data_IF_380279285685
#
_entry.id   IF_380279285685
#
_cell.length_a   1.000
_cell.length_b   1.000
_cell.length_c   1.000
_cell.angle_alpha   90.00
_cell.angle_beta   90.00
_cell.angle_gamma   90.00
#
_symmetry.space_group_name_H-M   'P 1'
#
loop_
_entity.id
_entity.type
_entity.pdbx_description
1 polymer ?
#
# COMPACT_ATOMS: atom_id res chain seq x y z
N UNK A 1 28.96 18.61 -12.84
CA UNK A 1 27.58 17.91 -11.84
C UNK A 1 26.65 19.18 -12.01
N UNK A 2 26.89 20.31 -11.31
CA UNK A 2 25.58 20.89 -10.73
C UNK A 2 25.29 21.32 -11.95
N UNK A 3 25.98 22.36 -13.15
CA UNK A 3 26.02 22.71 -14.12
C UNK A 3 25.00 21.98 -15.60
N UNK A 4 25.71 20.74 -15.38
CA UNK A 4 24.79 20.06 -16.40
C UNK A 4 23.79 19.99 -15.83
N UNK A 5 23.61 19.20 -14.55
CA UNK A 5 21.86 18.97 -14.28
C UNK A 5 20.90 20.36 -14.18
N UNK A 6 21.15 21.51 -14.38
CA UNK A 6 20.17 22.55 -14.33
C UNK A 6 20.58 23.40 -15.82
N UNK A 7 21.96 22.80 -16.71
CA UNK A 7 21.81 23.42 -17.66
C UNK A 7 20.64 22.39 -18.91
N UNK A 8 21.18 21.06 -18.94
CA UNK A 8 20.64 20.46 -19.75
C UNK A 8 19.28 20.14 -19.96
N UNK A 9 18.38 19.44 -20.97
CA UNK A 9 17.21 19.19 -21.23
C UNK A 9 16.94 17.67 -20.73
N UNK A 10 16.64 17.34 -19.23
CA UNK A 10 16.11 16.15 -18.50
C UNK A 10 15.43 15.39 -19.15
N UNK A 11 14.64 15.99 -19.83
CA UNK A 11 13.31 15.58 -20.31
C UNK A 11 13.35 14.04 -21.41
N UNK A 12 14.51 14.30 -21.75
CA UNK A 12 15.91 13.51 -22.63
C UNK A 12 16.24 12.83 -22.10
N UNK A 13 16.16 11.22 -22.04
CA UNK A 13 16.38 10.20 -21.33
C UNK A 13 17.94 10.03 -21.48
N UNK A 14 18.47 10.11 -22.33
CA UNK A 14 20.10 10.16 -22.35
C UNK A 14 20.69 11.19 -21.63
N UNK A 15 20.15 12.23 -21.41
CA UNK A 15 20.52 13.67 -20.77
C UNK A 15 20.16 13.34 -18.95
N UNK A 16 19.02 12.70 -18.68
CA UNK A 16 18.75 12.09 -17.41
C UNK A 16 19.70 11.06 -17.23
N UNK A 17 20.05 9.66 -17.89
CA UNK A 17 20.81 9.31 -17.07
C UNK A 17 22.31 9.70 -17.06
N UNK A 18 22.73 10.10 -17.77
CA UNK A 18 24.23 11.12 -17.69
C UNK A 18 24.00 11.77 -16.35
N UNK A 19 22.95 12.48 -16.10
CA UNK A 19 22.58 13.30 -15.15
C UNK A 19 22.68 12.36 -13.31
N UNK A 20 21.98 11.00 -13.33
CA UNK A 20 21.63 10.30 -12.34
C UNK A 20 23.10 9.21 -12.53
N UNK A 21 24.17 9.50 -13.30
CA UNK A 21 25.34 9.28 -13.40
C UNK A 21 26.01 9.88 -11.73
N UNK A 22 25.61 10.80 -11.79
CA UNK A 22 26.25 11.65 -10.89
C UNK A 22 25.97 11.89 -9.67
N UNK A 23 24.56 11.55 -9.30
CA UNK A 23 23.48 11.31 -8.07
C UNK A 23 23.18 9.67 -8.12
N UNK A 24 22.84 9.66 -6.83
CA UNK A 24 21.55 8.69 -6.73
C UNK A 24 19.86 9.03 -6.63
N UNK A 25 19.67 8.61 -7.75
CA UNK A 25 18.05 9.01 -7.97
C UNK A 25 17.05 9.10 -7.15
N UNK A 26 17.39 7.42 -6.77
CA UNK A 26 16.50 6.91 -5.96
C UNK A 26 16.73 7.48 -4.26
N UNK A 27 18.05 7.59 -4.07
CA UNK A 27 17.97 7.91 -3.03
C UNK A 27 18.22 9.27 -2.95
N UNK A 28 17.85 10.42 -3.78
CA UNK A 28 17.79 11.70 -3.67
C UNK A 28 15.90 11.43 -3.68
N UNK A 29 15.37 11.17 -4.41
CA UNK A 29 13.53 11.22 -3.94
C UNK A 29 13.50 10.23 -2.55
N UNK A 30 14.15 9.44 -1.90
CA UNK A 30 13.85 9.25 -0.71
C UNK A 30 13.93 10.44 0.02
N UNK A 31 15.04 11.37 -0.21
CA UNK A 31 15.43 12.18 0.77
C UNK A 31 14.00 13.46 0.71
N UNK A 32 14.10 14.01 -0.33
CA UNK A 32 12.92 14.92 -0.43
C UNK A 32 11.58 14.05 -0.58
N UNK A 33 11.24 12.98 -0.18
CA UNK A 33 10.09 12.40 0.67
C UNK A 33 10.14 12.36 1.79
N UNK A 34 11.38 11.95 2.43
CA UNK A 34 11.20 12.10 4.01
C UNK A 34 10.97 13.50 4.43
N UNK A 35 12.00 14.33 3.54
CA UNK A 35 12.00 15.92 4.23
C UNK A 35 10.93 16.73 4.45
N UNK A 36 9.69 16.19 3.09
CA UNK A 36 8.54 16.66 3.09
C UNK A 36 7.59 16.01 3.54
N UNK A 37 7.52 14.98 3.89
CA UNK A 37 6.80 13.94 4.63
C UNK A 37 6.04 14.10 5.94
N UNK A 38 7.85 14.46 6.75
CA UNK A 38 7.44 15.17 7.98
C UNK A 38 7.31 16.67 8.02
N UNK A 39 7.19 17.33 6.93
CA UNK A 39 7.19 18.66 7.11
C UNK A 39 8.27 19.39 7.28
N UNK A 40 9.85 19.12 7.57
CA UNK A 40 11.03 19.97 8.17
C UNK A 40 11.00 20.82 7.48
N UNK A 41 10.68 21.70 8.09
CA UNK A 41 10.93 23.54 8.04
C UNK A 41 12.25 23.93 7.56
N UNK A 42 13.18 23.60 8.47
CA UNK A 42 14.54 24.05 7.98
C UNK A 42 15.40 23.04 7.19
N UNK A 43 15.03 22.11 6.45
CA UNK A 43 15.51 21.62 5.36
C UNK A 43 15.82 22.57 4.03
N UNK A 44 17.24 22.01 3.59
CA UNK A 44 17.85 22.85 2.46
C UNK A 44 18.21 24.18 2.76
N UNK A 45 18.42 24.69 3.98
CA UNK A 45 19.06 25.70 4.36
C UNK A 45 19.99 25.90 4.79
N UNK A 46 20.45 25.06 5.08
CA UNK A 46 21.98 24.10 6.32
C UNK A 46 22.06 23.38 6.92
N UNK A 47 20.67 22.91 6.77
CA UNK A 47 20.40 21.07 7.23
C UNK A 47 20.76 19.93 6.46
N UNK A 48 21.52 20.18 5.34
CA UNK A 48 21.96 18.98 4.32
C UNK A 48 23.23 18.75 4.30
N UNK A 49 23.42 16.93 4.21
CA UNK A 49 24.63 16.73 4.32
C UNK A 49 24.93 15.76 2.97
N UNK A 50 25.80 15.11 2.50
CA UNK A 50 25.85 14.22 1.23
C UNK A 50 26.79 13.58 1.36
N UNK A 51 27.52 12.33 0.58
CA UNK A 51 28.00 12.08 0.91
C UNK A 51 28.76 10.84 -0.52
N UNK A 52 29.79 10.70 -1.17
CA UNK A 52 30.15 9.82 -1.81
C UNK A 52 31.36 8.68 -1.30
N UNK A 53 31.77 7.43 -1.84
CA UNK A 53 32.97 6.68 -1.83
C UNK A 53 33.89 7.36 -2.42
N UNK A 54 34.99 7.33 -2.09
CA UNK A 54 36.41 7.76 -2.51
C UNK A 54 36.75 7.15 -4.20
N UNK A 55 35.65 6.50 -4.71
CA UNK A 55 36.08 5.60 -5.98
C UNK A 55 35.93 6.57 -7.14
N UNK A 56 36.45 6.02 -7.95
CA UNK A 56 35.71 6.46 -9.30
C UNK A 56 34.24 5.39 -9.98
N UNK A 57 33.38 7.04 -10.42
CA UNK A 57 32.18 6.18 -10.20
C UNK A 57 31.29 6.17 -9.39
N UNK A 58 31.42 6.96 -8.47
CA UNK A 58 30.89 6.39 -6.91
C UNK A 58 29.76 7.71 -7.50
N UNK A 59 28.72 7.29 -6.77
CA UNK A 59 27.45 8.79 -6.68
C UNK A 59 27.81 9.15 -5.74
N UNK A 60 26.90 10.04 -5.65
CA UNK A 60 26.58 11.28 -4.55
C UNK A 60 25.17 10.44 -3.74
N UNK A 61 25.23 10.56 -2.87
CA UNK A 61 23.84 10.67 -1.94
C UNK A 61 23.24 11.25 -0.52
N UNK A 62 22.74 11.86 -0.42
CA UNK A 62 22.15 12.29 0.58
C UNK A 62 21.66 11.95 1.76
N UNK A 63 22.47 12.45 3.13
CA UNK A 63 21.81 11.90 4.21
C UNK A 63 20.96 12.72 5.24
N UNK A 64 19.81 12.17 5.63
CA UNK A 64 19.05 13.11 7.11
C UNK A 64 20.16 13.13 8.06
N UNK A 65 19.27 14.61 8.22
CA UNK A 65 20.12 15.09 9.55
C UNK A 65 19.76 16.15 9.93
N UNK A 66 19.16 15.98 11.27
CA UNK A 66 18.56 17.60 11.70
C UNK A 66 17.25 18.05 11.46
N UNK A 67 16.25 16.74 11.93
CA UNK A 67 14.93 16.44 11.69
C UNK A 67 13.98 16.92 12.66
N UNK A 68 14.80 18.04 13.68
CA UNK A 68 14.16 18.47 14.72
C UNK A 68 12.73 19.26 14.82
N UNK A 69 13.02 20.24 13.95
CA UNK A 69 11.67 21.08 13.30
C UNK A 69 10.68 19.92 12.63
N UNK A 70 11.03 18.86 12.04
CA UNK A 70 9.60 17.97 11.50
C UNK A 70 8.33 17.96 12.66
N UNK A 71 7.48 16.95 12.48
CA UNK A 71 6.79 16.34 12.97
C UNK A 71 5.29 17.04 13.92
N UNK A 72 4.96 18.45 13.22
CA UNK A 72 4.24 18.96 14.32
C UNK A 72 4.97 20.23 15.27
N UNK A 73 6.20 20.46 15.41
CA UNK A 73 6.99 21.27 16.09
C UNK A 73 6.86 22.88 16.01
N UNK A 74 5.58 23.05 16.98
CA UNK A 74 5.76 24.83 17.25
C UNK A 74 4.88 25.81 16.34
N UNK A 75 4.16 24.99 15.43
CA UNK A 75 2.92 25.40 14.39
C UNK A 75 3.96 25.87 12.75
N UNK A 76 5.34 25.30 13.11
CA UNK A 76 6.53 25.42 12.01
C UNK A 76 6.24 24.37 10.72
N UNK A 77 5.84 22.88 11.30
CA UNK A 77 5.69 21.75 10.50
C UNK A 77 4.46 21.02 10.90
N UNK A 78 3.45 22.21 10.83
CA UNK A 78 1.86 21.20 11.17
C UNK A 78 1.63 20.57 9.78
N UNK A 79 0.76 19.12 10.25
CA UNK A 79 0.43 18.43 9.32
C UNK A 79 -0.19 18.69 8.23
N UNK A 80 -0.79 19.85 7.75
CA UNK A 80 -1.50 20.53 6.70
C UNK A 80 -0.48 21.37 5.88
N UNK A 81 0.62 21.71 6.62
CA UNK A 81 1.87 22.93 5.58
C UNK A 81 2.13 21.86 4.61
N UNK A 82 2.46 22.51 3.41
CA UNK A 82 2.48 22.01 2.20
C UNK A 82 3.91 22.47 1.80
N UNK A 83 4.42 20.91 2.48
CA UNK A 83 6.49 21.58 2.55
C UNK A 83 6.67 21.29 1.00
N UNK A 84 6.09 20.27 0.39
CA UNK A 84 6.54 19.94 -0.85
C UNK A 84 6.55 21.25 -1.78
N UNK A 85 5.36 21.79 -1.84
CA UNK A 85 4.95 22.74 -3.16
C UNK A 85 5.86 23.92 -2.91
N UNK A 86 6.27 24.23 -0.93
CA UNK A 86 6.77 25.21 -0.30
C UNK A 86 8.17 25.10 -1.19
N UNK A 87 8.85 23.85 -0.56
CA UNK A 87 10.34 24.03 -0.90
C UNK A 87 10.36 23.54 -2.75
N UNK A 88 9.37 23.03 -3.51
CA UNK A 88 9.83 23.13 -4.47
C UNK A 88 9.24 24.16 -5.84
N UNK A 89 8.58 25.03 -5.11
CA UNK A 89 8.12 26.35 -6.00
C UNK A 89 8.99 27.78 -5.23
N UNK A 90 9.28 27.85 -4.09
CA UNK A 90 9.12 28.64 -3.63
C UNK A 90 10.92 28.99 -3.66
N UNK A 91 11.93 27.72 -3.47
CA UNK A 91 13.18 27.67 -3.43
C UNK A 91 13.89 27.90 -5.15
N UNK A 92 13.02 27.37 -6.03
CA UNK A 92 13.20 26.90 -7.57
C UNK A 92 13.77 28.18 -7.64
N UNK A 93 15.18 27.65 -8.84
CA UNK A 93 15.90 28.81 -9.06
C UNK A 93 17.01 29.85 -7.62
N UNK A 94 16.84 29.54 -6.47
CA UNK A 94 17.21 29.86 -5.54
C UNK A 94 18.32 29.13 -4.81
N UNK A 95 18.01 28.08 -4.62
CA UNK A 95 18.59 26.54 -3.87
C UNK A 95 18.62 25.47 -4.79
N UNK A 96 19.95 25.64 -4.86
CA UNK A 96 21.03 24.74 -5.52
C UNK A 96 20.45 22.83 -5.67
N UNK A 97 20.05 22.46 -4.46
CA UNK A 97 19.47 21.21 -4.32
C UNK A 97 18.11 21.07 -4.65
N UNK A 98 17.66 22.29 -4.32
CA UNK A 98 15.51 21.92 -5.50
C UNK A 98 15.85 21.96 -6.89
N UNK A 99 16.93 22.80 -6.92
CA UNK A 99 17.17 23.23 -8.72
C UNK A 99 17.37 21.78 -9.22
N UNK A 100 18.27 21.07 -8.77
CA UNK A 100 18.99 19.59 -8.77
C UNK A 100 17.52 18.69 -9.22
N UNK A 101 17.01 18.97 -7.96
CA UNK A 101 15.97 17.71 -7.52
C UNK A 101 14.44 18.39 -8.90
N UNK A 102 14.73 19.54 -9.15
CA UNK A 102 13.47 20.07 -10.45
C UNK A 102 13.71 19.79 -11.68
N UNK A 103 15.11 19.95 -11.67
CA UNK A 103 15.26 19.50 -13.44
C UNK A 103 15.66 17.32 -13.66
N UNK A 104 15.42 16.87 -12.76
CA UNK A 104 15.12 15.36 -12.91
C UNK A 104 14.03 15.17 -12.77
N UNK A 105 13.20 15.78 -12.48
CA UNK A 105 11.89 15.92 -12.35
C UNK A 105 11.08 16.36 -13.25
N UNK A 106 11.75 16.53 -14.55
CA UNK A 106 11.15 17.04 -15.92
C UNK A 106 11.85 16.11 -16.81
N UNK A 107 12.11 14.49 -15.97
CA UNK A 107 12.41 13.47 -16.60
C UNK A 107 10.62 12.41 -16.27
N UNK A 108 10.29 12.54 -17.03
CA UNK A 108 8.09 11.75 -17.24
C UNK A 108 8.76 10.44 -15.92
N UNK A 109 9.61 9.75 -16.72
CA UNK A 109 9.78 8.15 -15.95
C UNK A 109 10.12 8.75 -14.84
N UNK A 110 11.22 9.38 -14.43
CA UNK A 110 11.78 9.67 -12.75
C UNK A 110 10.45 10.33 -11.97
N UNK A 111 9.79 11.53 -12.52
CA UNK A 111 8.74 12.31 -11.92
C UNK A 111 7.51 11.08 -11.63
N UNK A 112 7.44 10.15 -12.61
CA UNK A 112 6.41 8.72 -12.21
C UNK A 112 6.76 8.26 -11.09
N UNK A 113 8.05 7.55 -11.14
CA UNK A 113 8.88 7.18 -10.17
C UNK A 113 8.80 7.46 -8.31
N UNK A 114 9.23 9.02 -8.50
CA UNK A 114 9.14 9.70 -7.33
C UNK A 114 7.61 10.04 -6.61
N UNK A 115 6.68 10.16 -7.73
CA UNK A 115 5.14 9.77 -7.06
C UNK A 115 4.53 8.77 -6.68
N UNK A 116 5.17 7.68 -7.41
CA UNK A 116 4.68 6.18 -6.63
C UNK A 116 5.34 6.07 -5.47
N UNK A 117 6.81 6.27 -5.26
CA UNK A 117 7.37 6.28 -4.43
C UNK A 117 7.37 6.62 -3.10
N UNK A 118 6.64 8.06 -3.24
CA UNK A 118 6.10 8.78 -2.16
C UNK A 118 4.88 7.96 -1.35
N UNK A 119 4.08 7.82 -2.63
CA UNK A 119 2.61 6.89 -2.39
C UNK A 119 2.81 6.01 -1.78
N UNK A 120 4.12 4.75 -2.21
CA UNK A 120 4.41 3.58 -1.55
C UNK A 120 4.74 3.89 -0.17
N UNK A 121 5.64 5.00 0.55
CA UNK A 121 5.62 5.17 1.79
C UNK A 121 4.58 5.79 2.16
N UNK A 122 3.89 6.33 1.98
CA UNK A 122 2.33 6.59 2.42
C UNK A 122 1.35 5.83 2.91
N UNK A 123 1.55 4.30 1.94
CA UNK A 123 0.70 3.42 2.01
C UNK A 123 1.85 2.08 3.13
N UNK A 124 3.01 2.81 3.92
CA UNK A 124 3.52 1.76 4.40
C UNK A 124 4.42 2.50 5.61
N UNK A 125 5.86 3.04 5.82
CA UNK A 125 6.42 3.55 6.67
C UNK A 125 5.71 4.85 7.12
N UNK A 126 4.69 5.51 6.38
CA UNK A 126 3.98 6.88 6.72
C UNK A 126 3.08 6.76 6.94
N UNK A 127 2.32 5.18 7.09
CA UNK A 127 1.05 5.24 6.94
C UNK A 127 0.39 5.40 8.25
N UNK A 128 -0.47 6.14 8.73
CA UNK A 128 -1.12 6.41 9.80
C UNK A 128 -0.55 5.71 10.83
N UNK A 129 -1.65 4.58 11.50
CA UNK A 129 -1.10 4.14 12.16
C UNK A 129 0.77 3.41 12.38
N UNK A 130 0.99 3.39 11.56
CA UNK A 130 2.50 2.72 11.65
C UNK A 130 3.64 3.74 12.12
N UNK A 131 3.24 5.23 11.38
CA UNK A 131 3.72 6.29 11.77
C UNK A 131 3.47 6.65 13.56
N UNK A 132 1.98 6.30 13.91
CA UNK A 132 2.01 6.48 15.79
C UNK A 132 2.64 5.34 16.45
N UNK A 133 2.62 4.40 15.80
CA UNK A 133 3.33 3.53 16.78
C UNK A 133 4.68 3.55 16.82
N UNK A 134 5.20 3.69 15.91
CA UNK A 134 7.04 4.27 16.22
C UNK A 134 7.22 5.33 17.49
N UNK A 135 6.34 6.48 16.77
CA UNK A 135 6.13 7.41 17.57
C UNK A 135 5.72 6.86 19.18
N UNK A 136 5.18 6.18 19.61
CA UNK A 136 4.46 5.39 21.04
C UNK A 136 5.45 4.56 21.17
N UNK A 137 6.60 4.38 20.20
CA UNK A 137 7.25 3.11 20.61
C UNK A 137 8.29 3.76 21.11
N UNK A 138 8.90 5.16 20.40
CA UNK A 138 10.27 5.56 20.62
C UNK A 138 9.77 6.31 21.98
N UNK A 139 8.78 7.37 22.27
CA UNK A 139 8.49 7.51 23.81
C UNK A 139 8.29 6.56 24.85
N UNK A 140 8.34 5.25 24.72
CA UNK A 140 8.23 4.23 25.66
C UNK A 140 9.76 3.65 25.67
N UNK A 141 10.52 4.10 24.97
CA UNK A 141 12.15 3.43 25.00
C UNK A 141 12.53 4.93 26.12
N UNK A 142 12.25 6.25 26.24
CA UNK A 142 12.54 6.72 26.90
C UNK A 142 12.14 7.51 28.60
N UNK A 143 10.51 6.83 28.30
CA UNK A 143 9.32 7.35 28.95
C UNK A 143 10.11 7.04 30.70
N UNK A 144 10.87 5.98 31.08
CA UNK A 144 11.41 6.06 32.47
C UNK A 144 12.44 7.32 32.75
N UNK A 145 12.92 7.45 31.93
CA UNK A 145 14.34 8.74 32.05
C UNK A 145 13.74 9.97 31.81
N UNK A 146 12.72 10.44 31.32
CA UNK A 146 11.92 11.24 31.43
C UNK A 146 11.47 12.46 32.15
N UNK A 147 10.78 11.84 33.19
CA UNK A 147 10.90 12.27 34.93
C UNK A 147 11.95 13.11 35.35
N UNK A 148 13.11 12.06 35.64
CA UNK A 148 14.19 12.76 36.19
C UNK A 148 14.84 13.77 35.27
N UNK A 149 14.60 13.39 34.04
CA UNK A 149 15.22 14.63 33.01
C UNK A 149 14.82 15.90 33.11
N UNK A 150 13.41 15.73 33.22
CA UNK A 150 12.93 16.91 33.77
C UNK A 150 12.77 17.97 35.14
N UNK A 151 13.09 16.63 36.26
CA UNK A 151 13.40 17.53 37.51
C UNK A 151 15.14 18.55 37.34
N UNK A 152 15.82 18.34 36.42
CA UNK A 152 16.67 18.76 36.39
C UNK A 152 16.73 20.15 35.24
N UNK A 153 15.81 19.74 33.80
CA UNK A 153 15.86 20.64 32.72
C UNK A 153 14.27 20.99 32.55
N UNK A 154 13.91 21.93 33.35
CA UNK A 154 12.13 22.27 34.07
C UNK A 154 11.90 22.42 32.95
N UNK A 155 12.13 23.00 31.46
CA UNK A 155 11.34 23.47 30.28
C UNK A 155 11.63 22.69 29.40
N UNK A 156 10.14 22.06 28.32
CA UNK A 156 9.29 22.65 29.02
C UNK A 156 8.21 22.26 29.96
N UNK A 157 8.77 20.85 30.37
CA UNK A 157 8.66 20.44 32.02
C UNK A 157 7.59 19.10 31.31
N UNK A 158 7.43 17.85 32.24
CA UNK A 158 7.20 16.75 32.54
C UNK A 158 5.93 16.64 31.41
N UNK A 159 5.00 17.30 32.14
CA UNK A 159 3.09 17.22 31.84
C UNK A 159 3.64 17.90 30.65
N UNK A 160 4.06 18.51 30.02
CA UNK A 160 3.76 19.45 28.34
C UNK A 160 4.66 18.18 27.70
N UNK A 161 5.38 17.84 27.90
CA UNK A 161 6.00 15.84 27.18
C UNK A 161 5.06 15.42 27.01
N UNK A 162 4.56 14.58 28.37
CA UNK A 162 3.55 13.79 27.95
C UNK A 162 2.73 14.04 27.60
N UNK A 163 1.60 15.06 28.40
CA UNK A 163 0.41 15.74 27.76
C UNK A 163 -0.53 16.20 26.58
N UNK A 164 1.28 17.13 26.03
CA UNK A 164 1.07 17.91 24.71
C UNK A 164 1.58 17.41 23.48
N UNK A 165 3.13 17.37 24.10
CA UNK A 165 4.47 17.28 22.87
C UNK A 165 3.73 15.83 22.37
N UNK A 166 3.94 14.60 22.90
CA UNK A 166 3.49 13.30 22.51
C UNK A 166 2.41 13.44 21.81
N UNK A 167 0.88 13.87 22.08
CA UNK A 167 -0.29 13.89 21.33
C UNK A 167 -0.24 14.65 20.63
N UNK A 168 0.57 15.45 20.02
CA UNK A 168 1.21 16.28 18.88
C UNK A 168 1.22 15.90 18.08
N UNK A 169 2.50 14.95 18.48
CA UNK A 169 3.00 13.87 17.20
C UNK A 169 2.33 12.81 16.83
N UNK A 170 1.45 12.27 17.79
CA UNK A 170 0.27 10.94 17.37
C UNK A 170 -0.40 11.68 16.42
N UNK A 171 -0.96 13.24 16.36
CA UNK A 171 -1.79 13.51 15.69
C UNK A 171 -1.36 14.26 14.34
N UNK A 172 0.05 14.74 15.02
CA UNK A 172 0.49 15.08 13.43
C UNK A 172 0.58 13.53 12.29
N UNK A 173 1.10 12.30 12.83
CA UNK A 173 1.21 11.24 12.12
C UNK A 173 -0.61 10.72 11.69
N UNK A 174 -1.00 10.83 12.38
CA UNK A 174 -2.59 10.60 12.09
C UNK A 174 -2.96 11.61 11.05
N UNK A 175 -2.71 12.75 10.67
CA UNK A 175 -3.29 13.83 9.82
C UNK A 175 -2.01 13.55 8.33
N UNK A 176 -1.08 14.30 8.78
CA UNK A 176 -0.40 13.94 7.80
C UNK A 176 -0.46 12.88 6.36
N UNK A 177 -0.75 12.17 6.71
CA UNK A 177 -0.65 11.03 5.03
C UNK A 177 -1.89 11.53 4.11
N UNK A 178 -2.76 12.00 4.68
CA UNK A 178 -3.74 12.74 4.35
C UNK A 178 -3.59 13.99 3.28
N UNK A 179 -3.02 14.59 3.82
CA UNK A 179 -2.11 16.30 4.06
C UNK A 179 -1.29 15.97 2.37
N UNK A 180 -0.15 14.96 2.96
CA UNK A 180 0.34 14.93 1.81
C UNK A 180 0.39 14.57 0.52
N UNK A 181 -0.83 13.37 0.11
CA UNK A 181 -1.71 12.90 -0.86
C UNK A 181 -2.04 14.25 -1.28
N UNK A 182 -2.82 14.89 -0.82
CA UNK A 182 -3.60 16.08 -1.34
C UNK A 182 -2.43 16.96 -2.09
N UNK A 183 -1.16 17.08 -1.18
CA UNK A 183 -0.43 18.12 -1.61
C UNK A 183 0.65 17.71 -3.23
N UNK A 184 0.95 16.29 -3.22
CA UNK A 184 1.13 15.45 -3.87
C UNK A 184 0.37 15.29 -5.42
N UNK A 185 -0.91 15.40 -4.69
CA UNK A 185 -2.24 15.64 -6.11
C UNK A 185 -2.23 17.49 -6.83
N UNK A 186 -2.25 18.13 -5.85
CA UNK A 186 -2.20 19.62 -6.45
C UNK A 186 -0.84 19.76 -7.11
N UNK A 187 0.39 19.40 -6.52
CA UNK A 187 1.46 20.26 -6.75
C UNK A 187 1.77 19.70 -8.16
N UNK A 188 1.65 18.22 -8.64
CA UNK A 188 1.90 17.60 -10.00
C UNK A 188 0.30 17.50 -10.87
N UNK A 189 -0.78 18.43 -10.52
CA UNK A 189 -1.76 18.50 -11.12
C UNK A 189 -2.50 17.10 -11.67
N UNK A 190 -2.69 16.09 -10.13
CA UNK A 190 -2.71 14.65 -10.76
C UNK A 190 -4.61 14.84 -10.70
N UNK A 191 -4.93 14.09 -11.84
CA UNK A 191 -6.63 14.02 -12.00
C UNK A 191 -7.63 13.37 -10.80
N UNK A 192 -6.69 12.49 -9.90
CA UNK A 192 -7.14 12.18 -7.91
C UNK A 192 -6.53 10.98 -8.01
N UNK A 193 -7.13 10.39 -6.72
CA UNK A 193 -6.53 9.24 -6.50
C UNK A 193 -7.19 8.21 -6.34
N UNK A 194 -6.95 6.99 -6.44
CA UNK A 194 -7.81 5.46 -6.75
C UNK A 194 -7.16 4.93 -5.48
N UNK A 195 -7.98 4.05 -4.62
CA UNK A 195 -7.97 2.85 -4.00
C UNK A 195 -7.70 1.54 -4.79
N UNK A 196 -6.28 1.04 -4.33
CA UNK A 196 -6.07 -0.51 -5.20
C UNK A 196 -5.70 -1.40 -3.83
N UNK A 197 -7.07 -2.45 -4.11
CA UNK A 197 -6.63 -3.72 -3.47
C UNK A 197 -5.88 -4.50 -4.17
N UNK A 198 -4.77 -5.35 -3.42
CA UNK A 198 -3.65 -6.70 -3.89
C UNK A 198 -3.93 -7.85 -3.23
N UNK A 199 -4.61 -8.92 -4.36
CA UNK A 199 -4.82 -10.11 -3.36
C UNK A 199 -4.47 -11.46 -4.55
N UNK A 200 -3.54 -12.09 -4.01
CA UNK A 200 -3.84 -13.63 -4.77
C UNK A 200 -4.78 -14.73 -4.62
N UNK A 201 -4.73 -15.66 -5.97
CA UNK A 201 -5.66 -16.80 -6.16
C UNK A 201 -4.68 -17.85 -6.26
N UNK A 202 -4.85 -19.02 -5.40
CA UNK A 202 -5.28 -18.95 -3.77
C UNK A 202 -4.49 -17.98 -2.98
N UNK A 203 -5.08 -17.67 -1.90
CA UNK A 203 -4.39 -16.81 -0.78
C UNK A 203 -2.92 -17.12 -0.59
N UNK A 204 -1.68 -16.68 -0.65
CA UNK A 204 -0.55 -16.62 -0.13
C UNK A 204 0.19 -17.64 -1.36
N UNK A 205 -0.79 -17.89 -2.84
CA UNK A 205 0.12 -18.05 -3.94
C UNK A 205 1.40 -18.07 -4.36
N UNK A 206 1.37 -16.57 -4.08
CA UNK A 206 3.08 -15.72 -4.21
C UNK A 206 2.95 -14.89 -3.39
N UNK A 207 3.76 -13.74 -3.83
CA UNK A 207 3.83 -12.15 -3.25
C UNK A 207 3.66 -11.14 -4.61
N UNK A 208 3.48 -10.23 -4.33
CA UNK A 208 2.86 -9.16 -5.04
C UNK A 208 3.87 -7.88 -4.65
N UNK A 209 4.95 -7.54 -5.76
CA UNK A 209 5.62 -6.19 -5.78
C UNK A 209 4.72 -5.31 -6.57
N UNK A 210 4.44 -4.27 -5.82
CA UNK A 210 4.01 -3.25 -5.97
C UNK A 210 5.00 -1.69 -6.33
N UNK A 211 5.37 -1.13 -7.37
CA UNK A 211 6.11 -0.20 -7.22
C UNK A 211 7.70 -0.53 -6.86
N UNK A 212 7.91 0.13 -5.05
CA UNK A 212 8.88 -0.06 -4.44
C UNK A 212 8.74 -1.42 -3.60
N UNK A 213 7.86 -1.18 -3.38
CA UNK A 213 7.12 -2.00 -1.73
C UNK A 213 7.00 -3.56 -2.02
N UNK A 214 7.12 -4.72 -1.06
CA UNK A 214 6.46 -5.54 -1.05
C UNK A 214 5.69 -5.99 0.08
N UNK A 215 4.23 -5.34 0.19
CA UNK A 215 3.65 -5.44 1.13
C UNK A 215 2.96 -6.84 1.37
N UNK A 216 2.22 -7.52 2.68
CA UNK A 216 1.60 -8.66 2.74
C UNK A 216 0.36 -8.48 2.32
N UNK A 217 -0.54 -9.63 1.84
CA UNK A 217 -1.65 -9.87 1.33
C UNK A 217 -2.36 -10.50 2.22
N UNK A 218 -4.16 -10.29 2.08
CA UNK A 218 -4.50 -8.66 1.01
C UNK A 218 -3.78 -7.59 1.49
N UNK A 219 -3.59 -6.84 0.87
CA UNK A 219 -3.11 -5.17 1.11
C UNK A 219 -3.89 -4.60 0.26
N UNK A 220 -3.96 -2.96 0.64
CA UNK A 220 -4.72 -2.49 0.20
C UNK A 220 -3.86 -0.69 0.32
N UNK A 221 -3.88 0.30 -0.42
CA UNK A 221 -3.18 1.88 -0.63
C UNK A 221 -3.84 2.03 -1.64
N UNK A 222 -3.35 3.55 -1.52
CA UNK A 222 -3.62 4.91 -2.08
C UNK A 222 -2.60 5.16 -3.47
N UNK A 223 -3.23 5.33 -4.55
CA UNK A 223 -2.19 5.40 -5.26
C UNK A 223 -2.87 7.09 -6.53
N UNK A 224 -2.24 7.35 -7.07
CA UNK A 224 -2.57 8.60 -8.22
C UNK A 224 -3.12 8.30 -9.81
N UNK A 225 -4.06 9.24 -10.17
CA UNK A 225 -4.84 9.00 -11.52
C UNK A 225 -3.87 9.62 -12.26
N UNK A 226 -3.30 8.66 -13.62
CA UNK A 226 -2.74 9.31 -14.34
C UNK A 226 -1.31 8.98 -14.23
N UNK A 227 -0.80 8.06 -12.91
CA UNK A 227 1.08 7.92 -12.93
C UNK A 227 0.42 6.04 -12.72
N UNK A 228 1.07 5.64 -13.93
CA UNK A 228 1.26 4.21 -14.21
C UNK A 228 1.66 3.54 -13.26
N UNK A 229 1.13 2.53 -12.25
CA UNK A 229 2.03 1.95 -11.11
C UNK A 229 2.31 0.49 -11.48
N UNK A 230 3.32 0.43 -11.62
CA UNK A 230 4.59 -1.28 -11.65
C UNK A 230 4.32 -2.31 -10.84
N UNK A 231 3.92 -3.37 -11.38
CA UNK A 231 3.58 -4.54 -10.40
C UNK A 231 4.21 -5.80 -10.91
N UNK A 232 4.77 -6.85 -10.09
CA UNK A 232 5.44 -7.74 -10.52
C UNK A 232 5.31 -8.96 -9.58
N UNK A 233 5.52 -9.67 -9.94
CA UNK A 233 4.89 -11.23 -9.34
C UNK A 233 5.81 -12.34 -9.11
N UNK A 234 5.88 -12.72 -7.78
CA UNK A 234 7.20 -13.61 -7.16
C UNK A 234 6.07 -15.00 -6.54
N UNK A 235 6.13 -15.95 -7.33
CA UNK A 235 5.30 -17.34 -7.08
C UNK A 235 5.91 -17.92 -5.83
N UNK A 236 5.31 -18.22 -4.79
CA UNK A 236 5.65 -19.28 -3.67
C UNK A 236 6.17 -20.49 -4.12
N UNK A 237 6.47 -21.51 -3.31
CA UNK A 237 7.18 -22.23 -3.99
C UNK A 237 5.68 -23.91 -4.07
N UNK A 238 6.04 -24.27 -5.38
CA UNK A 238 4.22 -25.29 -6.11
C UNK A 238 3.50 -24.39 -6.59
N UNK A 239 4.08 -22.82 -6.69
CA UNK A 239 2.74 -22.37 -7.42
C UNK A 239 3.42 -21.84 -9.04
N UNK A 240 2.60 -21.64 -9.85
CA UNK A 240 2.91 -20.97 -11.34
C UNK A 240 2.01 -19.78 -11.76
N UNK A 241 2.60 -18.84 -11.75
CA UNK A 241 1.88 -17.27 -12.22
C UNK A 241 0.90 -17.64 -13.37
N UNK A 242 -0.55 -17.55 -13.32
CA UNK A 242 -1.16 -17.36 -14.86
C UNK A 242 -1.33 -16.23 -15.35
N UNK A 243 -2.03 -15.29 -14.84
CA UNK A 243 -2.27 -13.90 -15.09
C UNK A 243 -2.87 -13.05 -14.15
N UNK A 244 -2.95 -12.13 -14.47
CA UNK A 244 -3.69 -10.92 -13.57
C UNK A 244 -5.13 -10.34 -14.07
N UNK A 245 -6.10 -10.00 -13.05
CA UNK A 245 -7.47 -9.66 -13.44
C UNK A 245 -7.93 -8.71 -11.89
N UNK A 246 -8.45 -7.96 -12.94
CA UNK A 246 -9.51 -6.68 -12.24
C UNK A 246 -10.23 -6.53 -12.95
N UNK A 247 -11.18 -5.06 -12.37
CA UNK A 247 -12.80 -5.58 -13.07
C UNK A 247 -12.84 -3.84 -13.89
N UNK A 248 -11.79 -2.71 -13.32
CA UNK A 248 -11.30 -2.01 -13.87
C UNK A 248 -10.36 -1.20 -15.33
N UNK A 249 -9.06 -1.86 -14.49
CA UNK A 249 -7.61 -1.78 -15.45
C UNK A 249 -6.98 -2.64 -16.31
N UNK A 250 -7.65 -4.73 -15.79
CA UNK A 250 -7.00 -5.78 -16.49
C UNK A 250 -8.45 -6.55 -16.78
N UNK A 251 -9.18 -5.82 -17.38
CA UNK A 251 -10.70 -7.07 -17.63
C UNK A 251 -10.26 -7.84 -18.42
N UNK A 252 -9.09 -8.17 -19.11
CA UNK A 252 -8.82 -9.20 -19.96
C UNK A 252 -7.89 -9.58 -19.07
N UNK A 253 -7.66 -11.29 -18.90
CA UNK A 253 -6.49 -11.84 -18.41
C UNK A 253 -5.09 -11.24 -18.98
N UNK A 254 -3.96 -10.55 -18.05
CA UNK A 254 -2.94 -10.32 -18.63
C UNK A 254 -1.83 -11.57 -18.14
N UNK A 255 -1.00 -12.39 -19.16
CA UNK A 255 -0.29 -13.12 -18.30
C UNK A 255 1.11 -12.79 -18.17
N UNK A 256 1.35 -11.40 -18.07
CA UNK A 256 2.49 -10.70 -17.61
C UNK A 256 2.84 -10.56 -16.63
N UNK A 257 4.13 -11.73 -15.86
CA UNK A 257 4.45 -11.60 -15.01
C UNK A 257 5.46 -10.08 -14.16
N UNK A 258 5.43 -8.92 -14.84
CA UNK A 258 5.92 -7.84 -14.72
C UNK A 258 4.63 -7.19 -15.43
N UNK A 259 3.38 -5.97 -15.12
CA UNK A 259 2.65 -5.55 -15.53
C UNK A 259 2.70 -3.74 -15.28
N UNK A 260 2.14 -2.30 -15.71
CA UNK A 260 2.16 -1.57 -15.45
C UNK A 260 1.05 -1.25 -15.78
N UNK A 261 -0.03 -0.79 -14.74
CA UNK A 261 -1.37 0.22 -15.11
C UNK A 261 -1.40 1.19 -14.40
N UNK A 262 -2.37 2.29 -15.49
CA UNK A 262 -2.53 3.55 -14.51
C UNK A 262 -4.46 3.85 -14.11
N UNK A 263 -4.72 3.26 -12.77
CA UNK A 263 -5.28 3.03 -12.27
C UNK A 263 -6.76 4.35 -12.20
N UNK A 264 -7.45 4.29 -12.89
CA UNK A 264 -8.39 5.33 -12.71
C UNK A 264 -9.55 5.65 -12.15
N UNK A 265 -9.88 4.16 -12.05
CA UNK A 265 -11.12 4.21 -10.41
C UNK A 265 -10.22 3.38 -9.56
N UNK A 266 -10.76 3.13 -8.48
CA UNK A 266 -10.69 1.97 -6.77
C UNK A 266 -11.05 0.63 -7.91
N UNK A 267 -9.69 -0.29 -7.43
CA UNK A 267 -10.07 -1.33 -8.19
C UNK A 267 -9.16 -2.38 -7.50
N UNK A 268 -9.84 -3.65 -7.62
CA UNK A 268 -9.33 -4.80 -6.84
C UNK A 268 -8.48 -5.66 -8.06
N UNK A 269 -7.39 -5.75 -7.78
CA UNK A 269 -6.44 -6.53 -8.34
C UNK A 269 -5.54 -8.25 -8.12
N UNK A 270 -6.50 -9.05 -8.46
CA UNK A 270 -6.18 -10.32 -8.43
C UNK A 270 -4.83 -10.92 -9.07
N UNK A 271 -3.82 -11.51 -8.70
CA UNK A 271 -2.83 -12.63 -8.93
C UNK A 271 -3.36 -13.62 -8.98
N UNK A 272 -3.62 -14.42 -10.66
CA UNK A 272 -3.99 -15.71 -10.59
C UNK A 272 -2.59 -16.52 -10.63
N UNK A 273 -2.69 -17.68 -10.15
CA UNK A 273 -1.45 -18.63 -9.82
C UNK A 273 -2.32 -19.94 -9.98
N UNK A 274 -1.94 -21.21 -10.87
CA UNK A 274 -2.02 -22.31 -10.59
C UNK A 274 -1.31 -23.33 -9.17
N UNK A 275 -2.01 -23.53 -8.46
CA UNK A 275 -1.19 -24.81 -8.03
C UNK A 275 -1.78 -25.75 -8.81
N UNK A 276 -1.51 -27.07 -8.78
CA UNK A 276 -2.12 -28.14 -9.03
C UNK A 276 -3.65 -27.86 -8.34
N UNK A 277 -4.27 -27.55 -9.00
CA UNK A 277 -5.92 -27.52 -8.73
C UNK A 277 -6.77 -28.64 -8.20
N UNK A 278 -6.97 -29.17 -6.95
CA UNK A 278 -7.36 -30.44 -6.63
C UNK A 278 -8.86 -30.60 -6.83
N UNK A 279 -9.80 -29.21 -7.71
CA UNK A 279 -10.96 -29.34 -7.39
C UNK A 279 -12.11 -28.72 -6.77
N UNK A 280 -13.49 -28.56 -7.24
CA UNK A 280 -14.09 -27.92 -6.23
C UNK A 280 -14.29 -28.51 -4.94
N UNK A 281 -13.03 -27.52 -4.05
CA UNK A 281 -13.48 -28.40 -2.70
C UNK A 281 -14.48 -27.90 -2.01
N UNK A 282 -15.33 -28.30 -1.17
CA UNK A 282 -16.56 -27.88 -0.22
C UNK A 282 -16.04 -28.02 1.12
N UNK A 283 -15.53 -26.92 2.06
CA UNK A 283 -15.65 -27.02 3.82
C UNK A 283 -16.84 -26.41 4.16
N UNK A 284 -17.67 -27.00 5.23
CA UNK A 284 -18.41 -26.52 5.66
C UNK A 284 -18.46 -26.52 7.32
N UNK A 285 -18.64 -25.58 7.78
CA UNK A 285 -18.08 -24.70 9.51
C UNK A 285 -19.77 -24.34 9.40
N UNK A 286 -20.11 -24.89 10.88
CA UNK A 286 -19.84 -25.97 11.52
C UNK A 286 -20.56 -27.36 10.50
N UNK A 287 -19.91 -28.54 10.17
CA UNK A 287 -20.67 -29.40 9.48
C UNK A 287 -21.98 -30.27 10.68
N UNK A 288 -22.08 -29.55 11.92
CA UNK A 288 -22.98 -29.87 13.29
C UNK A 288 -23.64 -28.96 13.58
N UNK A 289 -24.76 -28.73 13.41
CA UNK A 289 -25.97 -27.96 13.70
C UNK A 289 -26.73 -28.09 15.38
N UNK A 290 -26.48 -27.51 15.96
CA UNK A 290 -27.24 -27.25 17.23
C UNK A 290 -28.55 -26.32 17.05
N UNK A 291 -29.62 -26.53 16.62
CA UNK A 291 -30.41 -25.11 16.39
C UNK A 291 -30.26 -24.26 15.53
N UNK A 292 -31.15 -22.64 15.24
CA UNK A 292 -30.89 -22.24 14.01
C UNK A 292 -29.62 -21.79 14.24
N UNK A 293 -28.58 -21.61 12.98
CA UNK A 293 -27.53 -20.64 12.88
C UNK A 293 -27.19 -20.92 11.65
N UNK A 294 -26.15 -19.19 11.39
CA UNK A 294 -25.39 -19.65 10.36
C UNK A 294 -24.41 -20.32 9.74
N UNK A 295 -24.31 -21.35 8.78
CA UNK A 295 -23.33 -21.96 8.03
C UNK A 295 -22.26 -21.37 7.40
N UNK A 296 -20.61 -21.24 7.41
CA UNK A 296 -19.77 -20.84 6.98
C UNK A 296 -19.49 -21.87 6.40
N UNK A 297 -19.16 -21.54 4.17
CA UNK A 297 -19.00 -22.79 3.36
C UNK A 297 -17.67 -21.98 2.89
N UNK A 298 -16.41 -22.80 2.69
CA UNK A 298 -15.46 -22.43 2.04
C UNK A 298 -15.16 -23.02 0.79
N UNK A 299 -14.95 -22.60 -0.03
CA UNK A 299 -14.57 -23.30 -1.30
C UNK A 299 -13.65 -22.37 -2.80
N UNK A 300 -13.10 -23.28 -3.79
CA UNK A 300 -11.89 -22.78 -4.50
C UNK A 300 -12.47 -22.94 -6.06
N UNK A 301 -12.21 -21.65 -6.63
CA UNK A 301 -12.81 -21.25 -7.86
C UNK A 301 -10.98 -20.95 -8.68
N UNK A 302 -11.40 -22.24 -10.05
CA UNK A 302 -9.85 -21.95 -11.09
C UNK A 302 -9.88 -20.32 -11.47
N UNK A 303 -11.23 -19.50 -11.82
CA UNK A 303 -11.19 -18.40 -12.52
C UNK A 303 -12.36 -17.68 -11.86
N UNK A 304 -13.20 -16.60 -12.65
CA UNK A 304 -14.07 -15.68 -11.74
C UNK A 304 -15.57 -16.59 -12.74
N UNK A 305 -16.45 -16.90 -12.00
CA UNK A 305 -17.70 -17.71 -12.15
C UNK A 305 -18.63 -17.74 -11.64
N UNK A 306 -20.05 -17.79 -12.13
CA UNK A 306 -21.21 -17.64 -11.31
C UNK A 306 -21.36 -19.15 -10.38
N UNK A 307 -21.94 -18.43 -8.83
CA UNK A 307 -21.69 -19.40 -8.22
C UNK A 307 -23.33 -19.72 -7.24
N UNK A 308 -23.67 -20.92 -7.38
CA UNK A 308 -25.04 -21.19 -6.76
C UNK A 308 -24.76 -22.17 -5.52
N UNK A 309 -25.56 -21.73 -4.72
CA UNK A 309 -25.82 -22.38 -3.27
C UNK A 309 -26.52 -23.32 -3.31
N UNK A 310 -27.19 -24.23 -3.16
CA UNK A 310 -28.05 -24.97 -3.06
C UNK A 310 -28.30 -26.43 -1.31
N UNK A 311 -29.04 -26.23 -0.72
CA UNK A 311 -29.41 -27.21 0.15
C UNK A 311 -30.46 -28.15 0.09
N UNK A 312 -29.77 -29.44 -0.43
CA UNK A 312 -31.19 -30.39 -0.57
C UNK A 312 -31.38 -31.45 0.92
N UNK A 313 -32.11 -31.96 1.47
CA UNK A 313 -32.71 -33.10 2.33
C UNK A 313 -32.03 -34.35 1.71
N UNK A 314 -32.54 -35.40 2.83
CA UNK A 314 -31.62 -36.64 2.59
C UNK A 314 -32.35 -37.26 1.16
N UNK A 315 -33.74 -36.77 0.59
CA UNK A 315 -34.03 -37.25 -0.27
C UNK A 315 -33.64 -36.61 -1.90
N UNK A 316 -32.80 -35.58 -1.57
CA UNK A 316 -32.77 -34.62 -3.09
C UNK A 316 -33.86 -33.89 -2.81
N UNK A 317 -35.00 -33.28 -1.94
CA UNK A 317 -35.34 -32.43 -2.18
C UNK A 317 -34.79 -30.94 -1.62
N UNK A 318 -34.88 -29.70 -2.57
CA UNK A 318 -34.52 -28.78 -2.15
C UNK A 318 -35.01 -28.21 -0.93
N UNK A 319 -34.19 -27.86 -0.30
CA UNK A 319 -34.88 -26.91 1.03
C UNK A 319 -34.57 -25.09 0.59
N UNK A 320 -33.51 -25.37 0.70
CA UNK A 320 -32.89 -24.16 0.22
C UNK A 320 -31.63 -23.71 -1.26
N UNK A 321 -32.08 -22.53 -1.99
CA UNK A 321 -31.42 -22.03 -2.85
C UNK A 321 -31.08 -20.88 -3.16
N UNK A 322 -29.66 -20.33 -3.24
CA UNK A 322 -29.26 -18.69 -3.36
C UNK A 322 -28.32 -19.03 -4.54
N UNK A 323 -28.24 -17.86 -5.35
CA UNK A 323 -26.76 -17.58 -6.38
C UNK A 323 -26.01 -16.06 -5.63
N UNK A 324 -25.51 -16.44 -5.98
CA UNK A 324 -23.94 -15.71 -5.11
C UNK A 324 -23.90 -14.52 -6.98
N UNK A 325 -24.24 -14.59 -8.00
CA UNK A 325 -23.43 -14.37 -8.96
C UNK A 325 -22.09 -14.72 -9.51
N UNK A 326 -21.25 -13.84 -10.42
CA UNK A 326 -19.99 -13.87 -10.75
C UNK A 326 -19.11 -13.67 -9.20
N UNK A 327 -18.52 -14.90 -8.59
CA UNK A 327 -17.20 -14.76 -7.81
C UNK A 327 -15.99 -14.73 -8.35
N UNK A 328 -15.06 -14.62 -7.75
CA UNK A 328 -13.82 -14.46 -8.00
C UNK A 328 -13.10 -15.91 -8.20
N UNK A 329 -12.12 -16.29 -9.35
CA UNK A 329 -11.64 -17.40 -8.68
C UNK A 329 -10.56 -17.42 -7.45
N UNK A 330 -10.50 -18.11 -6.50
CA UNK A 330 -10.87 -17.73 -5.19
C UNK A 330 -10.89 -18.59 -4.01
N UNK A 331 -10.56 -18.36 -2.83
CA UNK A 331 -10.93 -19.31 -1.75
C UNK A 331 -12.02 -18.55 -1.39
N UNK A 332 -13.30 -19.11 -1.54
CA UNK A 332 -14.26 -17.97 -1.62
C UNK A 332 -15.29 -18.45 -0.02
N UNK A 333 -15.42 -17.50 0.70
CA UNK A 333 -15.54 -17.86 2.06
C UNK A 333 -17.27 -17.04 1.99
N UNK A 334 -18.72 -17.66 2.12
CA UNK A 334 -19.82 -17.30 2.50
C UNK A 334 -20.29 -17.53 3.43
N UNK A 335 -20.96 -16.74 4.09
CA UNK A 335 -21.77 -17.06 4.96
C UNK A 335 -23.55 -16.83 4.78
N UNK A 336 -23.77 -18.54 5.28
CA UNK A 336 -25.16 -18.70 4.45
C UNK A 336 -26.25 -18.96 6.11
N UNK A 337 -27.27 -17.83 6.20
CA UNK A 337 -28.09 -17.94 6.60
C UNK A 337 -29.52 -18.97 6.32
N UNK A 338 -29.04 -20.13 6.79
CA UNK A 338 -30.16 -21.00 6.13
C UNK A 338 -31.16 -21.16 7.33
N UNK A 339 -32.56 -21.94 6.76
CA UNK A 339 -33.84 -21.87 7.25
C UNK A 339 -33.42 -22.84 8.36
N UNK A 340 -34.54 -22.95 9.40
CA UNK A 340 -34.62 -23.76 10.75
C UNK A 340 -34.91 -25.15 9.82
N UNK A 341 -34.04 -26.33 10.34
CA UNK A 341 -34.06 -27.53 9.83
C UNK A 341 -34.47 -28.59 11.09
N UNK A 342 -35.20 -29.79 10.45
CA UNK A 342 -35.81 -30.68 11.28
C UNK A 342 -34.47 -31.70 11.25
N UNK A 343 -34.38 -31.92 13.36
CA UNK A 343 -33.06 -33.27 13.25
C UNK A 343 -32.91 -34.25 12.11
N UNK A 344 -31.72 -34.20 11.17
CA UNK A 344 -31.71 -35.13 10.21
C UNK A 344 -30.50 -34.80 9.48
N UNK A 345 -30.23 -35.57 8.13
CA UNK A 345 -29.26 -35.53 7.37
C UNK A 345 -29.60 -34.37 6.06
N UNK A 346 -28.74 -33.08 5.81
CA UNK A 346 -28.89 -32.41 4.36
C UNK A 346 -27.34 -32.65 3.86
N UNK A 347 -27.96 -31.96 2.67
CA UNK A 347 -26.28 -31.94 1.75
C UNK A 347 -26.67 -30.80 1.17
N UNK A 348 -25.33 -30.01 1.24
CA UNK A 348 -25.16 -28.65 0.65
C UNK A 348 -24.07 -28.87 -0.36
N UNK A 349 -24.92 -28.75 -1.39
CA UNK A 349 -24.19 -28.50 -2.87
C UNK A 349 -23.60 -26.78 -3.31
N UNK A 350 -22.28 -26.78 -3.61
CA UNK A 350 -22.20 -25.30 -4.26
C UNK A 350 -22.00 -26.05 -6.58
N UNK A 351 -22.59 -24.97 -6.83
CA UNK A 351 -22.11 -25.12 -8.49
C UNK A 351 -21.27 -23.68 -8.67
N UNK A 352 -20.28 -24.23 -9.81
CA UNK A 352 -19.55 -23.43 -10.24
C UNK A 352 -19.48 -23.97 -11.83
N UNK A 353 -20.39 -22.99 -12.67
CA UNK A 353 -20.31 -22.84 -14.09
C UNK A 353 -20.59 -24.92 -14.51
N UNK A 354 -20.03 -25.68 -14.86
CA UNK A 354 -20.62 -27.03 -15.12
C UNK A 354 -20.13 -27.82 -13.68
N UNK A 355 -19.20 -27.58 -12.67
CA UNK A 355 -18.80 -28.11 -11.49
C UNK A 355 -19.76 -28.12 -10.46
N UNK A 356 -20.02 -28.85 -9.65
CA UNK A 356 -20.37 -28.88 -8.10
C UNK A 356 -19.75 -30.23 -7.13
N UNK A 357 -19.71 -29.83 -6.17
CA UNK A 357 -19.26 -30.17 -4.78
C UNK A 357 -20.21 -30.37 -3.91
N UNK A 358 -20.31 -31.14 -3.00
CA UNK A 358 -21.39 -31.54 -1.91
C UNK A 358 -20.93 -31.90 -0.69
N UNK A 359 -21.27 -31.27 0.37
CA UNK A 359 -20.68 -31.41 1.57
C UNK A 359 -21.65 -31.58 2.09
N UNK A 360 -21.48 -32.84 3.30
CA UNK A 360 -22.73 -33.09 4.59
C UNK A 360 -22.69 -32.15 5.44
N UNK A 361 -23.89 -31.68 6.17
CA UNK A 361 -24.67 -31.34 7.00
C UNK A 361 -25.61 -31.63 7.80
N UNK A 362 -25.41 -32.03 8.98
CA UNK A 362 -26.02 -32.54 10.44
C UNK A 362 -26.57 -31.67 11.17
N UNK A 363 -28.01 -31.97 11.45
CA UNK A 363 -28.34 -31.26 11.93
C UNK A 363 -29.33 -32.09 13.36
N UNK A 364 -28.91 -32.10 14.47
CA UNK A 364 -28.93 -32.91 15.99
C UNK A 364 -30.01 -32.61 16.66
#
# INVERSE_FOLDING_TARGET
MYDYVVSQDLSVEANFQQAASFFDASNIADYFIAETAINNFNSFFGNIKFWRERREGAKWRYMLFDLEAGLGLYGWSEANADALGNKLTVYNGTNRHVNIFNALLSNQGYKNYFINRYADLLNTTFRENLLAAEIEFSRDLIAHDMEPHFEVWTVPGFETWRDIAIPDLIRFAEERPAHARQHLQNHFDLSGQSRLELRTYPPGAGRIRINTIRPELPWDGIYFKGVPVALSIEPAPGYRFRHWQSLHAVSNPDPGTSITYDFQEDDVLTAYFEAEYPGLQLEINPSLLDGPQEVEVSFLLDQIEEVEVALRDALGKEIYKKTYGAMNGGLNILSLAIPELAKGLYFLEIRAGSRAETGKLVVD
#
